data_IF_946819441870
#
_entry.id   IF_946819441870
#
_cell.length_a   1.000
_cell.length_b   1.000
_cell.length_c   1.000
_cell.angle_alpha   90.00
_cell.angle_beta   90.00
_cell.angle_gamma   90.00
#
_symmetry.space_group_name_H-M   'P 1'
#
loop_
_entity.id
_entity.type
_entity.pdbx_description
1 polymer ?
#
# COMPACT_ATOMS: atom_id res chain seq x y z
N UNK A 1 3.00 -1.54 23.80
CA UNK A 1 3.78 -1.20 22.11
C UNK A 1 2.69 -0.07 21.98
N UNK A 2 3.89 1.17 21.00
CA UNK A 2 2.53 2.15 20.51
C UNK A 2 1.19 1.73 19.50
N UNK A 3 0.43 2.28 19.50
CA UNK A 3 -1.01 1.87 19.11
C UNK A 3 -0.85 3.23 17.58
N UNK A 4 -1.52 2.66 16.35
CA UNK A 4 -2.09 3.58 15.64
C UNK A 4 -2.85 3.51 15.29
N UNK A 5 -3.36 4.84 14.94
CA UNK A 5 -5.09 5.42 14.25
C UNK A 5 -5.26 5.02 12.96
N UNK A 6 -3.44 5.19 12.12
CA UNK A 6 -3.92 4.77 10.98
C UNK A 6 -2.71 4.32 10.52
N UNK A 7 -2.80 2.79 9.20
CA UNK A 7 -1.60 2.42 9.03
C UNK A 7 -1.81 2.66 7.05
N UNK A 8 -0.73 2.59 6.83
CA UNK A 8 -0.89 2.81 5.19
C UNK A 8 0.43 2.16 5.16
N UNK A 9 0.09 1.20 3.73
CA UNK A 9 0.90 -0.02 3.24
C UNK A 9 0.94 -0.53 1.76
N UNK A 10 2.06 -0.38 1.50
CA UNK A 10 2.18 -0.87 0.45
C UNK A 10 3.22 -2.28 0.29
N UNK A 11 2.31 -3.51 0.40
CA UNK A 11 2.53 -4.75 0.30
C UNK A 11 4.28 -4.85 -1.38
N UNK A 12 5.09 -5.95 -0.94
CA UNK A 12 5.82 -5.58 -2.42
C UNK A 12 5.48 -7.68 -2.98
N UNK A 13 3.87 -7.45 -3.25
CA UNK A 13 3.20 -8.00 -3.88
C UNK A 13 4.24 -8.94 -4.97
N UNK A 14 4.07 -10.10 -4.86
CA UNK A 14 4.61 -10.96 -6.08
C UNK A 14 3.06 -11.23 -7.45
N UNK A 15 3.76 -11.21 -8.27
CA UNK A 15 3.01 -11.60 -9.41
C UNK A 15 3.42 -12.98 -10.02
N UNK A 16 2.39 -13.45 -10.49
CA UNK A 16 2.45 -14.84 -11.32
C UNK A 16 3.05 -14.18 -13.10
N UNK A 17 3.45 -13.94 -13.60
CA UNK A 17 3.79 -14.17 -14.91
C UNK A 17 3.92 -15.11 -15.88
N UNK A 18 2.99 -14.42 -16.40
CA UNK A 18 2.30 -15.52 -17.55
C UNK A 18 3.49 -15.89 -18.80
N UNK A 19 4.44 -15.34 -18.74
CA UNK A 19 5.27 -15.45 -20.04
C UNK A 19 6.75 -15.34 -19.44
N UNK A 20 8.05 -16.20 -20.03
CA UNK A 20 9.38 -15.67 -19.66
C UNK A 20 9.81 -14.44 -20.07
N UNK A 21 9.04 -13.74 -21.33
CA UNK A 21 9.87 -12.96 -21.53
C UNK A 21 9.16 -11.25 -21.29
N UNK A 22 7.81 -11.96 -20.01
CA UNK A 22 7.93 -10.54 -18.83
C UNK A 22 8.30 -10.77 -17.55
N UNK A 23 9.58 -11.31 -17.34
CA UNK A 23 10.49 -11.67 -16.10
C UNK A 23 10.97 -10.08 -16.24
N UNK A 24 11.74 -9.66 -16.94
CA UNK A 24 12.80 -8.59 -17.10
C UNK A 24 11.88 -7.05 -16.34
N UNK A 25 10.49 -7.47 -16.85
CA UNK A 25 9.56 -5.95 -16.24
C UNK A 25 8.77 -6.19 -15.01
N UNK A 26 8.86 -7.50 -14.15
CA UNK A 26 7.92 -7.95 -13.13
C UNK A 26 9.07 -7.76 -11.74
N UNK A 27 7.69 -7.12 -11.19
CA UNK A 27 8.09 -6.72 -9.59
C UNK A 27 9.73 -7.32 -8.95
N UNK A 28 9.59 -8.88 -9.21
CA UNK A 28 10.49 -9.61 -8.74
C UNK A 28 12.16 -8.88 -9.26
N UNK A 29 12.35 -8.43 -10.37
CA UNK A 29 13.36 -7.66 -11.61
C UNK A 29 14.14 -6.64 -10.66
N UNK A 30 13.16 -5.85 -10.00
CA UNK A 30 13.02 -4.35 -9.57
C UNK A 30 13.37 -4.73 -7.79
N UNK A 31 12.97 -5.62 -7.01
CA UNK A 31 13.15 -5.47 -5.65
C UNK A 31 12.51 -7.00 -4.81
N UNK A 32 12.79 -7.13 -3.94
CA UNK A 32 12.49 -8.26 -3.32
C UNK A 32 10.91 -8.56 -2.76
N UNK A 33 9.91 -9.36 -3.61
CA UNK A 33 8.82 -9.72 -3.31
C UNK A 33 8.67 -10.58 -2.36
N UNK A 34 7.02 -10.64 -1.55
CA UNK A 34 6.91 -11.62 -0.40
C UNK A 34 5.78 -12.59 -1.14
N UNK A 35 6.02 -13.74 -0.55
CA UNK A 35 4.42 -14.41 -0.76
C UNK A 35 3.69 -13.96 -0.37
N UNK A 36 2.43 -14.33 -0.58
CA UNK A 36 0.93 -14.22 0.17
C UNK A 36 0.80 -14.43 1.32
N UNK A 37 1.33 -15.51 1.28
CA UNK A 37 0.85 -16.06 3.32
C UNK A 37 2.13 -15.46 4.00
N UNK A 38 3.12 -15.02 3.36
CA UNK A 38 4.29 -14.08 4.34
C UNK A 38 3.57 -12.28 4.50
N UNK A 39 2.67 -11.89 3.84
CA UNK A 39 2.19 -10.86 3.75
C UNK A 39 1.08 -11.19 5.14
N UNK A 40 0.28 -12.10 4.74
CA UNK A 40 -0.52 -12.01 5.37
C UNK A 40 -0.61 -12.49 6.98
N UNK A 41 0.61 -13.20 7.28
CA UNK A 41 0.67 -13.42 8.63
C UNK A 41 1.38 -12.57 9.53
N UNK A 42 2.02 -11.49 8.87
CA UNK A 42 2.31 -10.20 9.54
C UNK A 42 1.36 -9.54 10.21
N UNK A 43 1.65 -9.89 11.82
CA UNK A 43 0.71 -9.44 12.95
C UNK A 43 0.64 -7.79 13.25
N UNK A 44 0.14 -7.40 11.63
CA UNK A 44 -0.65 -5.97 11.43
C UNK A 44 -1.46 -5.67 12.32
N UNK A 45 -2.29 -6.47 13.18
CA UNK A 45 -3.85 -6.03 13.60
C UNK A 45 -3.14 -5.64 14.85
N UNK A 46 -1.55 -6.08 15.82
CA UNK A 46 -1.08 -5.26 16.96
C UNK A 46 -0.65 -4.60 16.87
N UNK A 47 -0.60 -3.84 15.68
CA UNK A 47 -0.10 -2.42 16.02
C UNK A 47 -1.40 -1.06 16.01
N UNK A 48 -2.92 -1.78 15.75
CA UNK A 48 -3.53 -1.12 15.32
C UNK A 48 -4.60 -0.45 16.77
N UNK A 49 -4.60 0.45 16.76
CA UNK A 49 -5.28 1.04 18.15
C UNK A 49 -7.36 0.48 18.16
N UNK A 50 -7.66 0.74 18.74
CA UNK A 50 -9.15 0.08 18.84
C UNK A 50 -10.05 0.85 17.81
N UNK A 51 -9.78 2.22 17.19
CA UNK A 51 -10.35 2.64 16.41
C UNK A 51 -9.35 2.61 14.92
N UNK A 52 -9.47 2.05 14.28
CA UNK A 52 -8.02 2.32 13.20
C UNK A 52 -8.95 2.19 11.90
N UNK A 53 -7.96 2.69 10.85
CA UNK A 53 -8.18 2.83 9.41
C UNK A 53 -6.93 2.60 8.82
N UNK A 54 -7.18 1.31 7.41
CA UNK A 54 -5.92 1.00 7.10
C UNK A 54 -6.13 1.47 5.77
N UNK A 55 -5.01 1.67 4.84
CA UNK A 55 -4.73 2.28 3.40
C UNK A 55 -3.55 1.19 2.89
N UNK A 56 -4.27 0.46 2.08
CA UNK A 56 -3.79 -0.82 1.47
C UNK A 56 -3.51 -0.59 0.30
N UNK A 57 -2.21 -0.55 -0.92
CA UNK A 57 -2.13 0.06 -1.94
C UNK A 57 -1.97 -1.96 -2.52
N UNK A 58 -2.56 -1.94 -3.59
CA UNK A 58 -2.59 -2.94 -4.82
C UNK A 58 -2.98 -2.78 -6.17
N UNK A 59 -2.36 -3.46 -7.12
CA UNK A 59 -2.63 -3.61 -8.30
C UNK A 59 -4.14 -4.30 -8.82
N UNK A 60 -5.28 -3.72 -9.56
CA UNK A 60 -6.49 -4.71 -9.96
C UNK A 60 -6.32 -6.26 -9.93
N UNK A 61 -5.16 -6.72 -10.65
CA UNK A 61 -4.92 -8.13 -10.28
C UNK A 61 -5.19 -8.93 -9.25
N UNK A 62 -4.69 -8.24 -8.38
CA UNK A 62 -4.07 -8.59 -7.14
C UNK A 62 -5.69 -8.57 -6.23
N UNK A 63 -6.47 -8.06 -6.39
CA UNK A 63 -7.64 -7.34 -5.53
C UNK A 63 -7.80 -8.87 -4.54
N UNK A 64 -8.48 -9.60 -5.19
CA UNK A 64 -8.45 -11.12 -4.31
C UNK A 64 -7.69 -10.98 -3.41
N UNK A 65 -6.40 -10.71 -3.79
CA UNK A 65 -5.39 -11.46 -2.41
C UNK A 65 -5.36 -9.66 -1.12
N UNK A 66 -5.84 -8.69 -1.64
CA UNK A 66 -5.80 -7.98 -1.10
C UNK A 66 -6.68 -7.91 0.28
N UNK A 67 -8.42 -8.11 -0.22
CA UNK A 67 -9.05 -8.67 0.89
C UNK A 67 -8.83 -9.45 1.45
N UNK A 68 -8.17 -10.19 1.13
CA UNK A 68 -7.33 -11.82 1.99
C UNK A 68 -7.03 -11.12 2.87
N UNK A 69 -5.44 -10.16 2.78
CA UNK A 69 -4.97 -9.77 3.57
C UNK A 69 -5.28 -8.62 4.86
N UNK A 70 -6.66 -7.94 4.39
CA UNK A 70 -6.94 -7.17 5.35
C UNK A 70 -7.86 -8.00 6.37
N UNK A 71 -8.81 -8.77 5.89
CA UNK A 71 -8.95 -9.57 6.92
C UNK A 71 -7.95 -10.78 7.59
N UNK A 72 -7.04 -10.66 7.44
CA UNK A 72 -5.83 -11.68 8.02
C UNK A 72 -5.14 -10.69 8.57
N UNK A 73 -5.13 -9.52 8.58
CA UNK A 73 -4.47 -8.59 9.37
C UNK A 73 -6.14 -8.12 10.48
N UNK A 74 -7.12 -8.51 10.54
CA UNK A 74 -8.12 -7.69 11.41
C UNK A 74 -8.88 -6.89 11.14
N UNK A 75 -8.80 -6.28 9.77
CA UNK A 75 -9.55 -5.21 9.03
C UNK A 75 -11.29 -5.62 8.40
N UNK A 76 -11.72 -4.95 8.19
CA UNK A 76 -12.85 -4.66 7.62
C UNK A 76 -12.93 -4.25 6.04
N UNK A 77 -12.95 -4.16 4.78
CA UNK A 77 -13.28 -3.54 3.80
C UNK A 77 -14.26 -2.62 3.82
N UNK A 78 -13.89 -1.20 3.54
CA UNK A 78 -14.93 -0.37 3.34
C UNK A 78 -14.99 0.48 1.90
N UNK A 79 -14.04 0.59 1.29
CA UNK A 79 -13.99 1.40 0.07
C UNK A 79 -12.92 1.23 -0.62
N UNK A 80 -12.36 1.82 -1.77
CA UNK A 80 -11.63 2.18 -2.53
C UNK A 80 -11.33 3.58 -1.81
N UNK A 81 -10.38 4.34 -1.22
CA UNK A 81 -10.09 5.21 -0.92
C UNK A 81 -9.44 6.25 -1.48
N UNK A 82 -8.01 5.47 -2.47
CA UNK A 82 -7.83 6.54 -3.78
C UNK A 82 -7.07 5.28 -5.04
N UNK A 83 -7.96 5.82 -6.00
CA UNK A 83 -7.39 5.50 -7.69
C UNK A 83 -6.42 6.22 -7.98
N UNK A 84 -5.31 6.19 -8.00
CA UNK A 84 -4.05 6.45 -8.67
C UNK A 84 -4.23 6.40 -10.44
N UNK A 85 -4.66 7.06 -11.05
CA UNK A 85 -4.34 7.22 -12.66
C UNK A 85 -2.79 8.09 -13.02
N UNK A 86 -1.76 7.27 -13.37
CA UNK A 86 -0.69 7.48 -14.02
C UNK A 86 -0.63 8.14 -15.26
N UNK A 87 0.29 9.43 -15.04
CA UNK A 87 0.85 9.94 -16.13
C UNK A 87 2.12 9.52 -16.41
N UNK A 88 2.86 9.94 -17.66
CA UNK A 88 4.08 9.46 -18.16
C UNK A 88 4.74 10.24 -17.59
N UNK A 89 6.22 9.76 -17.21
CA UNK A 89 7.23 10.65 -16.61
C UNK A 89 7.53 12.04 -16.96
N UNK A 90 7.24 12.27 -18.47
CA UNK A 90 7.83 13.30 -19.13
C UNK A 90 6.57 14.17 -19.60
N UNK A 91 5.42 13.87 -19.62
CA UNK A 91 4.66 14.41 -20.17
C UNK A 91 2.66 14.02 -19.54
N UNK A 92 1.59 14.96 -19.50
CA UNK A 92 0.56 14.75 -18.92
C UNK A 92 -0.10 13.68 -19.82
N UNK A 93 0.04 12.92 -20.91
CA UNK A 93 -0.43 11.64 -21.04
C UNK A 93 -0.39 10.75 -20.23
N UNK A 94 -1.79 9.56 -20.82
CA UNK A 94 -1.54 8.55 -19.50
C UNK A 94 -0.54 7.65 -19.82
N UNK A 95 -0.11 6.95 -18.83
CA UNK A 95 1.03 5.71 -19.10
C UNK A 95 0.13 4.47 -19.50
N UNK A 96 0.56 3.75 -20.10
CA UNK A 96 0.14 2.74 -20.55
C UNK A 96 0.87 0.87 -20.13
N UNK A 97 0.37 0.89 -19.36
CA UNK A 97 1.20 -0.68 -18.80
C UNK A 97 0.97 -1.74 -19.43
N UNK A 98 1.86 -3.04 -19.48
CA UNK A 98 1.42 -4.30 -19.90
C UNK A 98 0.67 -4.89 -19.22
N UNK A 99 -0.64 -4.62 -19.63
CA UNK A 99 -1.70 -6.39 -18.92
C UNK A 99 -2.10 -7.55 -19.76
N UNK A 100 -2.68 -8.40 -19.31
CA UNK A 100 -3.05 -9.65 -19.97
C UNK A 100 -4.27 -9.14 -20.98
N UNK A 101 -5.21 -8.52 -20.26
CA UNK A 101 -6.84 -8.10 -21.04
C UNK A 101 -6.76 -7.24 -21.70
N UNK A 102 -6.64 -6.17 -20.95
CA UNK A 102 -6.57 -4.66 -21.19
C UNK A 102 -4.98 -4.16 -20.47
N UNK A 103 -4.78 -2.62 -21.83
CA UNK A 103 -3.62 -2.22 -21.20
C UNK A 103 -3.76 -1.42 -19.78
N UNK A 104 -2.89 -2.00 -18.81
CA UNK A 104 -3.40 -1.32 -17.25
C UNK A 104 -2.60 -0.19 -17.49
N UNK A 105 -3.02 0.84 -16.45
CA UNK A 105 -2.74 1.92 -15.96
C UNK A 105 -2.87 2.20 -14.28
N UNK A 106 -3.96 2.32 -13.87
CA UNK A 106 -4.49 2.61 -12.34
C UNK A 106 -4.00 1.12 -11.46
N UNK A 107 -3.60 1.88 -10.61
CA UNK A 107 -3.72 1.28 -8.92
C UNK A 107 -4.64 1.69 -8.05
N UNK A 108 -5.04 0.70 -7.05
CA UNK A 108 -6.33 0.98 -6.08
C UNK A 108 -4.77 1.19 -4.85
N UNK A 109 -5.49 2.18 -4.05
CA UNK A 109 -5.31 2.14 -2.40
C UNK A 109 -6.72 1.97 -1.78
N UNK A 110 -6.63 0.51 -1.10
CA UNK A 110 -8.21 0.18 -0.28
C UNK A 110 -8.49 0.35 1.13
N UNK A 111 -9.58 0.92 1.21
CA UNK A 111 -9.67 1.28 2.44
C UNK A 111 -10.36 0.35 3.41
N UNK A 112 -9.75 -0.17 4.47
CA UNK A 112 -10.64 -0.66 6.00
C UNK A 112 -10.85 -0.55 6.98
N UNK A 113 -11.38 -1.12 7.80
CA UNK A 113 -11.35 -0.39 8.94
C UNK A 113 -11.16 -1.58 10.47
N UNK A 114 -10.93 -1.07 11.11
CA UNK A 114 -10.86 -2.03 12.40
C UNK A 114 -11.80 -0.72 13.69
N UNK A 115 -12.83 -1.46 14.24
CA UNK A 115 -13.44 -0.42 15.20
C UNK A 115 -14.66 0.60 14.74
N UNK A 116 -14.24 1.76 14.78
CA UNK A 116 -15.65 2.68 14.44
C UNK A 116 -14.82 4.13 14.19
N UNK A 117 -13.43 3.92 13.69
CA UNK A 117 -13.19 5.40 13.20
C UNK A 117 -13.80 6.55 12.78
N UNK A 118 -13.43 7.07 12.64
CA UNK A 118 -14.41 8.41 12.27
C UNK A 118 -13.57 9.79 11.59
N UNK A 119 -13.77 9.61 9.70
CA UNK A 119 -13.41 10.85 9.13
C UNK A 119 -13.22 12.39 9.76
N UNK A 120 -12.37 12.69 9.79
CA UNK A 120 -11.93 14.55 10.04
C UNK A 120 -12.93 15.14 8.57
N UNK A 121 -12.31 14.91 7.73
CA UNK A 121 -13.19 15.94 6.45
C UNK A 121 -13.98 15.02 5.33
N UNK A 122 -14.78 15.35 4.53
CA UNK A 122 -15.83 15.09 3.69
C UNK A 122 -15.26 15.13 2.20
N UNK A 123 -13.97 16.32 2.16
CA UNK A 123 -14.16 16.79 1.00
C UNK A 123 -12.39 16.31 0.63
N UNK A 124 -12.17 15.11 0.84
CA UNK A 124 -11.08 14.68 0.45
C UNK A 124 -11.40 13.72 -1.15
N UNK A 125 -10.82 13.95 -1.90
CA UNK A 125 -11.21 13.34 -3.39
C UNK A 125 -10.60 12.07 -3.41
N UNK A 126 -11.12 10.85 -4.31
CA UNK A 126 -10.73 9.73 -4.59
C UNK A 126 -9.79 9.42 -5.66
N UNK A 127 -9.71 10.30 -6.78
CA UNK A 127 -8.53 10.30 -7.96
C UNK A 127 -7.64 10.78 -7.70
N UNK A 128 -6.38 10.17 -7.86
CA UNK A 128 -4.99 10.82 -7.68
C UNK A 128 -4.54 11.15 -9.56
N UNK A 129 -4.26 11.72 -9.76
CA UNK A 129 -3.72 12.00 -11.25
C UNK A 129 -2.06 12.46 -11.23
N UNK A 130 -1.14 11.96 -11.48
CA UNK A 130 0.38 12.06 -11.19
C UNK A 130 0.74 11.29 -12.21
N UNK A 131 2.19 12.42 -12.35
CA UNK A 131 3.48 11.79 -13.42
C UNK A 131 3.86 10.00 -12.39
N UNK A 132 4.54 9.33 -13.12
CA UNK A 132 5.28 7.83 -12.71
C UNK A 132 6.66 8.77 -12.23
N UNK A 133 6.92 8.30 -10.92
CA UNK A 133 8.85 8.74 -10.49
C UNK A 133 9.46 7.36 -10.83
N UNK A 134 10.11 7.05 -9.44
CA UNK A 134 11.10 5.59 -9.38
C UNK A 134 9.91 4.43 -9.29
N UNK A 135 10.61 3.41 -9.86
CA UNK A 135 9.53 1.95 -9.82
C UNK A 135 8.70 1.72 -8.45
N UNK A 136 7.49 1.45 -8.73
CA UNK A 136 6.58 1.77 -7.80
C UNK A 136 6.29 2.76 -6.61
N UNK A 137 7.24 3.62 -6.79
CA UNK A 137 6.67 4.73 -5.70
C UNK A 137 5.57 5.00 -5.88
N UNK A 138 4.40 4.94 -4.31
CA UNK A 138 3.44 5.98 -5.06
C UNK A 138 3.95 7.19 -4.36
N UNK A 139 2.53 8.36 -4.93
CA UNK A 139 2.28 9.37 -4.91
C UNK A 139 2.08 9.86 -3.59
N UNK A 140 3.41 11.04 -3.36
CA UNK A 140 3.41 11.75 -1.93
C UNK A 140 1.95 12.36 -1.92
N UNK A 141 0.78 12.47 -2.50
CA UNK A 141 -0.36 13.65 -2.09
C UNK A 141 -1.08 12.16 -2.01
N UNK A 142 -1.09 10.92 -1.92
CA UNK A 142 -1.65 9.97 -1.38
C UNK A 142 -1.60 10.12 0.52
N UNK A 143 -0.50 10.09 0.77
CA UNK A 143 0.10 10.48 2.37
C UNK A 143 -0.85 11.86 3.08
N UNK A 144 -0.71 13.05 2.34
CA UNK A 144 -1.24 14.42 2.26
C UNK A 144 -2.79 14.11 2.36
N UNK A 145 -3.45 13.14 1.44
CA UNK A 145 -4.75 13.20 2.08
C UNK A 145 -5.22 12.22 2.74
N UNK A 146 -4.42 11.22 2.84
CA UNK A 146 -4.98 10.25 4.24
C UNK A 146 -5.03 11.37 5.67
N UNK A 147 -3.91 12.39 5.84
CA UNK A 147 -4.05 13.01 7.18
C UNK A 147 -5.08 14.28 7.04
N UNK A 148 -5.41 14.11 5.73
CA UNK A 148 -6.56 15.88 4.90
C UNK A 148 -7.53 14.62 5.86
N UNK A 149 -7.94 13.21 5.72
CA UNK A 149 -9.30 12.84 5.99
C UNK A 149 -9.52 12.18 7.53
N UNK A 150 -8.26 12.18 7.80
CA UNK A 150 -8.27 11.33 9.10
C UNK A 150 -7.85 12.25 10.36
N UNK A 151 -7.21 13.58 9.81
CA UNK A 151 -6.69 14.22 11.16
C UNK A 151 -5.21 13.65 11.10
N UNK A 152 -4.51 14.86 11.76
CA UNK A 152 -2.65 14.34 13.00
C UNK A 152 -2.92 13.45 13.88
N UNK A 153 -3.02 12.17 13.47
CA UNK A 153 -3.11 11.02 14.42
C UNK A 153 -2.04 10.15 14.67
N UNK A 154 -1.62 9.48 14.98
CA UNK A 154 -0.58 8.75 15.38
C UNK A 154 -0.83 7.67 14.15
N UNK A 155 0.28 7.29 13.22
CA UNK A 155 0.31 6.94 12.18
C UNK A 155 1.61 6.18 12.06
N UNK A 156 1.41 5.27 11.09
CA UNK A 156 2.62 4.52 9.99
C UNK A 156 2.64 3.78 9.07
N UNK A 157 4.10 3.96 8.25
CA UNK A 157 3.42 3.30 6.97
C UNK A 157 4.39 2.13 7.02
N UNK A 158 3.96 1.06 6.43
CA UNK A 158 4.76 -0.69 6.41
C UNK A 158 5.10 -0.64 4.65
N UNK A 159 5.96 -1.56 4.97
CA UNK A 159 7.09 -1.65 3.89
C UNK A 159 7.37 -0.41 3.26
N UNK A 160 7.89 0.92 4.08
CA UNK A 160 8.31 2.25 4.02
C UNK A 160 9.79 1.75 3.28
N UNK A 161 9.93 2.59 2.29
CA UNK A 161 11.39 2.58 1.60
C UNK A 161 12.19 4.05 2.25
N UNK A 162 11.52 5.17 2.66
CA UNK A 162 12.28 5.94 3.54
C UNK A 162 11.10 6.55 4.69
N UNK A 163 11.86 7.53 5.49
CA UNK A 163 10.96 8.29 6.12
C UNK A 163 10.19 9.12 5.86
N UNK A 164 9.13 9.53 6.06
CA UNK A 164 8.34 10.52 6.02
C UNK A 164 7.82 11.59 7.27
N UNK A 165 7.81 13.11 7.10
CA UNK A 165 7.87 13.42 8.20
C UNK A 165 6.19 13.42 9.25
N UNK A 166 6.02 13.08 10.31
CA UNK A 166 5.15 12.82 10.86
C UNK A 166 4.65 11.37 10.77
N UNK A 167 5.22 10.74 9.88
CA UNK A 167 5.06 8.73 9.61
C UNK A 167 5.94 7.92 10.78
N UNK A 168 5.66 7.82 11.75
CA UNK A 168 6.52 6.09 12.41
C UNK A 168 6.38 5.11 10.42
N UNK A 169 7.32 4.22 10.26
CA UNK A 169 7.95 3.36 9.34
C UNK A 169 8.51 2.01 10.03
N UNK A 170 7.84 0.79 8.90
CA UNK A 170 8.50 -0.42 9.14
C UNK A 170 8.85 -0.74 7.43
N UNK A 171 10.05 -1.35 7.27
CA UNK A 171 9.88 -1.65 6.07
C UNK A 171 12.12 -2.23 5.50
N UNK A 172 11.99 -2.92 4.82
CA UNK A 172 13.46 -3.38 5.20
C UNK A 172 14.47 -2.21 4.27
N UNK A 173 14.14 -1.09 3.88
CA UNK A 173 15.43 -0.15 3.59
C UNK A 173 15.44 1.00 4.43
N UNK A 174 14.51 0.99 5.42
CA UNK A 174 14.45 2.07 6.65
C UNK A 174 14.81 1.49 7.78
N UNK A 175 15.62 2.63 8.77
CA UNK A 175 15.61 2.31 9.91
C UNK A 175 14.02 2.41 10.60
N UNK A 176 13.50 1.00 11.26
CA UNK A 176 11.92 0.78 11.93
C UNK A 176 11.71 1.54 12.93
N UNK A 177 10.97 1.95 12.86
CA UNK A 177 10.74 2.64 14.52
C UNK A 177 9.85 2.05 15.54
N UNK A 178 8.96 0.81 15.00
CA UNK A 178 8.40 -0.40 15.33
C UNK A 178 9.10 -2.13 14.78
N UNK A 179 9.11 -3.01 15.79
CA UNK A 179 9.32 -4.66 15.20
C UNK A 179 7.94 -5.16 15.09
N UNK A 180 8.02 -5.68 14.05
CA UNK A 180 6.87 -6.58 13.57
C UNK A 180 7.05 -8.16 13.43
N UNK A 181 7.38 -8.87 14.73
CA UNK A 181 7.99 -10.16 15.17
C UNK A 181 7.01 -10.71 14.39
N UNK A 182 6.92 -11.54 13.86
CA UNK A 182 6.26 -12.69 13.10
C UNK A 182 7.11 -13.47 11.83
N UNK A 183 7.84 -13.40 11.51
CA UNK A 183 9.01 -14.08 10.78
C UNK A 183 10.26 -12.79 10.49
N UNK A 184 11.30 -13.95 10.88
CA UNK A 184 12.17 -12.92 9.81
C UNK A 184 12.15 -13.11 8.27
N UNK A 185 12.78 -11.58 7.84
CA UNK A 185 12.61 -12.28 6.33
C UNK A 185 13.22 -13.48 5.64
N UNK A 186 12.99 -14.42 5.04
CA UNK A 186 14.23 -15.08 4.73
C UNK A 186 14.89 -14.35 3.41
N UNK A 187 16.16 -13.95 3.97
CA UNK A 187 16.76 -13.23 3.08
C UNK A 187 17.56 -14.95 2.71
N UNK A 188 17.27 -15.50 1.27
CA UNK A 188 18.22 -16.02 0.30
C UNK A 188 18.29 -15.28 -0.41
#
# INVERSE_FOLDING_TARGET
MKKYSIIYADPPWRYEVYSKKGLGRSAESHYPTMELEDIRALPVGTLAADDCVLFLWTTIPLLHDCFSVMRAWGFSYKTVAFVWIKQNRKSDSLFWGMGHWTRANAEFCMLATKGHPKRRSAGVHQVILSHIEEHSKKPEEARRRIVELMGDLPRIELFARQKADGWDVWGNEVACDVALTGGEPNVG
#
